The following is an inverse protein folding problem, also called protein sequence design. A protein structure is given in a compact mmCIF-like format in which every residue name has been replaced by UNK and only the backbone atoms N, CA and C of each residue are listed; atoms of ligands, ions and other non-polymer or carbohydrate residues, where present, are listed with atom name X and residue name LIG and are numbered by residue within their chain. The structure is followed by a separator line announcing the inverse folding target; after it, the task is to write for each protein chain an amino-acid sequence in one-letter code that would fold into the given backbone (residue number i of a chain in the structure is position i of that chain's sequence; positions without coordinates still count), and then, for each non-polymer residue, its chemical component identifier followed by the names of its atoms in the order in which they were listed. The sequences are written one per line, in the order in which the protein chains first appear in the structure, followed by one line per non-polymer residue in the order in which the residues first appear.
data_IF_399446845405
#
_entry.id   IF_399446845405
#
_cell.length_a   1.000
_cell.length_b   1.000
_cell.length_c   1.000
_cell.angle_alpha   90.00
_cell.angle_beta   90.00
_cell.angle_gamma   90.00
#
_symmetry.space_group_name_H-M   'P 1'
#
loop_
_entity.id
_entity.type
_entity.pdbx_description
1 polymer ?
#
# COMPACT_ATOMS: atom_id res chain seq x y z
N UNK A 1 -25.36 -40.48 21.67
CA UNK A 1 -26.68 -40.43 20.91
C UNK A 1 -27.03 -38.73 20.76
N UNK A 2 -26.36 -37.99 19.61
CA UNK A 2 -26.53 -38.51 18.11
C UNK A 2 -25.45 -37.30 17.09
N UNK A 3 -24.79 -38.05 16.56
CA UNK A 3 -24.17 -37.26 15.31
C UNK A 3 -24.67 -36.80 14.21
N UNK A 4 -24.32 -35.30 14.06
CA UNK A 4 -24.42 -34.62 13.35
C UNK A 4 -23.29 -34.61 11.67
N UNK A 5 -24.33 -35.11 10.52
CA UNK A 5 -23.33 -35.45 9.27
C UNK A 5 -23.07 -34.12 8.65
N UNK A 6 -21.75 -34.47 8.55
CA UNK A 6 -21.30 -33.55 7.49
C UNK A 6 -21.59 -32.98 6.08
N UNK A 7 -22.43 -31.51 6.07
CA UNK A 7 -22.55 -31.79 4.18
C UNK A 7 -21.29 -31.41 3.36
N UNK A 8 -20.98 -32.32 2.43
CA UNK A 8 -20.06 -32.42 1.30
C UNK A 8 -20.38 -31.34 0.14
N UNK A 9 -18.81 -30.97 -0.17
CA UNK A 9 -18.77 -29.57 -0.82
C UNK A 9 -18.76 -30.63 -2.42
N UNK A 10 -20.44 -31.25 -3.03
CA UNK A 10 -20.61 -31.68 -4.04
C UNK A 10 -22.13 -30.99 -4.83
N UNK A 11 -22.81 -30.05 -4.25
CA UNK A 11 -24.06 -29.86 -5.22
C UNK A 11 -24.12 -28.58 -5.30
N UNK A 12 -23.54 -27.51 -6.51
CA UNK A 12 -23.07 -26.34 -7.33
C UNK A 12 -23.02 -26.42 -8.37
N UNK A 13 -23.66 -27.13 -9.61
CA UNK A 13 -23.22 -26.88 -10.98
C UNK A 13 -24.80 -27.41 -10.91
N UNK A 14 -25.75 -26.79 -11.70
CA UNK A 14 -26.27 -26.60 -13.06
C UNK A 14 -28.14 -25.94 -12.93
N UNK A 15 -28.05 -24.59 -13.74
CA UNK A 15 -29.04 -24.31 -13.48
C UNK A 15 -28.62 -23.12 -14.63
N UNK A 16 -27.78 -23.23 -15.88
CA UNK A 16 -28.41 -22.64 -17.18
C UNK A 16 -29.60 -23.12 -17.49
N UNK A 17 -30.18 -22.05 -18.13
CA UNK A 17 -31.85 -22.41 -19.16
C UNK A 17 -31.28 -21.39 -20.48
N UNK A 18 -31.29 -22.38 -21.12
CA UNK A 18 -30.81 -21.63 -22.68
C UNK A 18 -32.44 -20.84 -23.29
N UNK A 19 -32.33 -19.49 -23.03
CA UNK A 19 -33.56 -19.01 -23.85
C UNK A 19 -33.39 -19.00 -25.68
N UNK A 20 -33.84 -19.83 -26.50
CA UNK A 20 -33.64 -19.71 -27.87
C UNK A 20 -34.96 -18.86 -28.17
N UNK A 21 -34.90 -17.23 -28.58
CA UNK A 21 -35.95 -16.90 -29.23
C UNK A 21 -35.77 -17.03 -30.94
N UNK A 22 -37.14 -17.53 -31.53
CA UNK A 22 -37.07 -17.88 -32.70
C UNK A 22 -37.78 -16.20 -33.38
N UNK A 23 -36.97 -15.68 -34.17
CA UNK A 23 -37.35 -14.51 -34.83
C UNK A 23 -37.82 -14.91 -36.68
N UNK A 24 -39.29 -14.85 -36.77
CA UNK A 24 -39.89 -15.12 -38.09
C UNK A 24 -39.61 -14.40 -38.88
N UNK A 25 -38.90 -14.76 -40.35
CA UNK A 25 -38.76 -13.50 -41.32
C UNK A 25 -40.03 -13.39 -42.22
N UNK A 26 -40.72 -12.75 -42.41
CA UNK A 26 -41.58 -12.41 -43.15
C UNK A 26 -40.95 -11.61 -44.56
N UNK A 27 -41.07 -12.06 -45.76
CA UNK A 27 -40.28 -11.82 -46.75
C UNK A 27 -41.49 -10.58 -47.18
N UNK A 28 -41.28 -9.77 -48.05
CA UNK A 28 -41.59 -8.54 -49.08
C UNK A 28 -40.92 -8.79 -50.13
N UNK A 29 -41.90 -8.95 -51.13
CA UNK A 29 -41.27 -8.53 -52.92
C UNK A 29 -41.13 -6.99 -53.02
N UNK A 30 -39.89 -7.10 -54.13
CA UNK A 30 -39.51 -6.25 -54.32
C UNK A 30 -40.43 -5.40 -55.45
N UNK A 31 -40.77 -4.46 -55.28
CA UNK A 31 -41.29 -3.81 -56.56
C UNK A 31 -39.48 -2.98 -57.28
N UNK A 32 -39.73 -3.00 -58.38
CA UNK A 32 -39.01 -2.66 -59.47
C UNK A 32 -38.42 -0.52 -59.42
N UNK A 33 -37.22 -0.72 -59.15
CA UNK A 33 -36.97 0.49 -59.44
C UNK A 33 -36.14 0.58 -60.90
N UNK A 34 -36.00 1.81 -61.53
CA UNK A 34 -35.73 1.66 -63.16
C UNK A 34 -34.50 2.59 -62.83
N UNK A 35 -33.08 2.20 -63.35
CA UNK A 35 -32.05 2.60 -62.88
C UNK A 35 -32.01 4.16 -64.38
N UNK A 36 -31.73 5.21 -63.39
CA UNK A 36 -31.29 6.25 -64.24
C UNK A 36 -29.57 6.42 -64.45
N UNK A 37 -28.81 5.86 -65.86
CA UNK A 37 -27.60 6.59 -65.54
C UNK A 37 -27.24 7.53 -65.59
N UNK A 38 -26.63 8.18 -64.50
CA UNK A 38 -26.13 9.95 -64.39
C UNK A 38 -24.62 9.21 -64.44
N UNK A 39 -23.99 10.05 -65.70
CA UNK A 39 -22.94 10.04 -66.06
C UNK A 39 -22.36 11.36 -65.07
N UNK A 40 -21.16 10.92 -64.07
CA UNK A 40 -20.72 11.60 -62.93
C UNK A 40 -19.49 12.07 -63.88
N UNK A 41 -19.18 13.20 -64.53
CA UNK A 41 -17.69 13.76 -64.78
C UNK A 41 -17.14 12.92 -63.49
N UNK A 42 -15.64 13.19 -63.47
CA UNK A 42 -14.73 12.85 -62.30
C UNK A 42 -13.45 13.74 -62.62
N UNK A 43 -14.37 14.64 -61.96
CA UNK A 43 -13.07 16.14 -61.82
C UNK A 43 -12.01 15.16 -61.07
N UNK A 44 -10.47 15.59 -61.12
CA UNK A 44 -9.71 15.14 -60.43
C UNK A 44 -9.29 15.83 -59.17
N UNK A 45 -9.90 15.81 -58.63
CA UNK A 45 -9.29 16.65 -57.16
C UNK A 45 -8.15 16.06 -56.57
N UNK A 46 -7.34 17.20 -56.65
CA UNK A 46 -6.09 17.39 -55.84
C UNK A 46 -5.71 16.93 -54.68
N UNK A 47 -5.14 15.24 -54.52
CA UNK A 47 -4.93 15.27 -53.15
C UNK A 47 -3.71 15.99 -52.39
N UNK A 48 -4.45 16.09 -50.69
CA UNK A 48 -3.76 16.99 -50.11
C UNK A 48 -2.60 16.15 -49.40
N UNK A 49 -1.63 17.23 -49.58
CA UNK A 49 -0.21 16.92 -48.73
C UNK A 49 -0.32 16.08 -47.79
N UNK A 50 0.40 14.95 -47.89
CA UNK A 50 0.85 14.36 -46.66
C UNK A 50 1.01 15.21 -45.81
N UNK A 51 0.51 14.82 -44.47
CA UNK A 51 1.38 15.51 -42.71
C UNK A 51 2.33 14.62 -42.87
N UNK A 52 3.63 16.00 -42.77
CA UNK A 52 4.93 15.44 -42.61
C UNK A 52 4.99 15.14 -40.63
N UNK A 53 5.32 13.89 -40.91
CA UNK A 53 5.60 13.43 -39.32
C UNK A 53 5.92 14.03 -38.26
N UNK A 54 5.05 14.74 -37.41
CA UNK A 54 5.48 15.46 -36.48
C UNK A 54 6.78 14.85 -35.51
N UNK A 55 7.66 15.43 -34.94
CA UNK A 55 9.09 15.13 -34.24
C UNK A 55 8.21 14.76 -33.29
N UNK A 56 8.61 12.97 -32.87
CA UNK A 56 8.44 12.61 -31.32
C UNK A 56 9.28 13.52 -29.93
N UNK A 57 8.48 13.44 -29.08
CA UNK A 57 8.93 14.51 -28.53
C UNK A 57 10.26 14.45 -27.79
N UNK A 58 11.00 14.57 -27.32
CA UNK A 58 12.20 14.62 -26.70
C UNK A 58 11.83 13.33 -25.38
N UNK A 59 12.85 12.32 -25.68
CA UNK A 59 12.94 11.49 -24.35
C UNK A 59 13.03 11.83 -23.48
N UNK A 60 12.52 11.38 -22.18
CA UNK A 60 12.28 12.54 -21.14
C UNK A 60 13.92 12.39 -20.40
N UNK A 61 14.25 13.47 -19.90
CA UNK A 61 15.84 13.54 -19.53
C UNK A 61 15.41 12.63 -18.05
N UNK A 62 16.53 11.94 -18.07
CA UNK A 62 16.70 11.07 -16.29
C UNK A 62 16.53 12.20 -15.21
N UNK A 63 15.35 11.86 -14.69
CA UNK A 63 15.60 12.91 -13.61
C UNK A 63 16.55 13.06 -12.44
N UNK A 64 17.29 14.05 -12.49
CA UNK A 64 18.21 14.29 -11.27
C UNK A 64 18.12 13.10 -10.12
N UNK A 65 18.83 12.78 -9.18
CA UNK A 65 19.17 11.45 -8.13
C UNK A 65 18.43 12.06 -7.14
N UNK A 66 18.00 13.51 -6.82
CA UNK A 66 18.09 13.55 -5.48
C UNK A 66 16.10 14.02 -6.02
N UNK A 67 15.67 13.94 -6.81
CA UNK A 67 14.56 13.33 -6.98
C UNK A 67 13.77 12.24 -7.01
N UNK A 68 14.62 11.43 -6.20
CA UNK A 68 14.46 9.92 -5.94
C UNK A 68 14.14 9.78 -4.57
N UNK A 69 14.45 11.00 -3.85
CA UNK A 69 14.34 10.75 -2.11
C UNK A 69 13.01 10.65 -1.68
N UNK A 70 12.67 10.37 -1.23
CA UNK A 70 10.90 10.20 -0.48
C UNK A 70 10.90 11.70 0.15
N UNK A 71 9.60 12.46 0.29
CA UNK A 71 9.41 13.20 0.92
C UNK A 71 9.28 12.79 2.44
N UNK A 72 10.35 13.47 3.36
CA UNK A 72 10.09 13.01 4.77
C UNK A 72 10.15 13.95 6.24
N UNK A 73 9.74 13.70 7.42
CA UNK A 73 9.78 14.74 8.52
C UNK A 73 10.43 13.94 9.30
N UNK A 74 11.09 14.29 10.40
CA UNK A 74 11.47 14.62 11.25
C UNK A 74 10.69 14.19 12.36
N UNK A 75 10.73 12.82 13.26
CA UNK A 75 10.44 12.82 14.40
C UNK A 75 11.49 12.98 15.66
N UNK A 76 10.99 13.68 16.42
CA UNK A 76 11.76 14.56 17.80
C UNK A 76 11.88 12.28 18.77
N UNK A 77 12.58 11.95 19.85
CA UNK A 77 12.10 11.79 20.37
C UNK A 77 11.34 11.71 21.46
N UNK A 78 10.98 10.49 22.06
CA UNK A 78 9.72 10.83 23.13
C UNK A 78 9.17 9.61 23.61
N UNK A 79 8.22 10.02 24.77
CA UNK A 79 7.75 8.49 25.76
C UNK A 79 6.42 8.54 24.57
N UNK A 80 5.71 7.66 24.89
CA UNK A 80 4.06 7.39 24.55
C UNK A 80 3.45 6.04 25.15
N UNK A 81 2.26 6.00 25.92
CA UNK A 81 1.75 4.86 26.06
C UNK A 81 0.85 4.17 24.82
N UNK A 82 1.73 2.90 24.59
CA UNK A 82 1.53 2.27 23.46
C UNK A 82 0.66 1.41 23.84
N UNK A 83 -0.58 1.04 22.51
CA UNK A 83 -1.60 -0.09 22.51
C UNK A 83 -2.83 0.54 22.92
N UNK A 84 -4.00 -0.18 23.34
CA UNK A 84 -4.93 0.49 23.99
C UNK A 84 -6.07 -0.58 24.64
N UNK A 85 -6.61 -0.09 26.18
CA UNK A 85 -7.38 -1.27 26.63
C UNK A 85 -8.84 -1.06 26.15
N UNK A 86 -9.20 -0.50 25.03
CA UNK A 86 -10.17 -0.97 24.31
C UNK A 86 -10.00 -1.28 22.97
N UNK A 87 -8.85 -2.03 22.99
CA UNK A 87 -8.70 -2.43 21.39
C UNK A 87 -8.83 -3.97 21.93
N UNK A 88 -8.45 -4.32 20.89
CA UNK A 88 -7.85 -6.31 20.66
C UNK A 88 -7.45 -6.54 21.57
N UNK A 89 -7.60 -8.20 22.30
CA UNK A 89 -6.27 -8.66 23.36
C UNK A 89 -4.78 -8.46 23.09
N UNK A 90 -4.42 -8.01 21.55
CA UNK A 90 -3.12 -7.96 21.30
C UNK A 90 -2.91 -6.28 20.95
N UNK A 91 -3.44 -5.57 20.99
CA UNK A 91 -3.34 -4.52 21.66
C UNK A 91 -2.93 -3.76 22.99
N UNK A 92 -3.27 -4.86 23.81
CA UNK A 92 -3.06 -4.77 25.49
C UNK A 92 -1.90 -5.49 26.25
N UNK A 93 -1.25 -5.33 27.40
CA UNK A 93 -1.78 -4.15 27.94
C UNK A 93 -1.17 -2.60 27.12
N UNK A 94 -1.64 -1.61 27.68
CA UNK A 94 -1.01 -0.35 27.30
C UNK A 94 -0.21 -0.16 28.20
N UNK A 95 1.21 -0.39 28.12
CA UNK A 95 2.52 0.17 28.13
C UNK A 95 3.22 1.48 27.32
N UNK A 96 4.07 2.16 28.67
CA UNK A 96 4.72 2.95 27.94
C UNK A 96 6.18 2.65 27.28
N UNK A 97 6.20 3.23 26.19
CA UNK A 97 7.39 3.27 25.35
C UNK A 97 8.04 4.13 24.82
N UNK A 98 9.07 4.34 24.86
CA UNK A 98 10.07 5.56 24.68
C UNK A 98 11.05 4.98 23.29
N UNK A 99 10.87 6.07 22.47
CA UNK A 99 11.86 6.24 21.03
C UNK A 99 12.58 7.30 21.65
N UNK A 100 14.06 6.26 21.59
CA UNK A 100 15.57 7.03 22.40
C UNK A 100 15.99 8.05 21.08
N UNK A 101 15.94 7.47 20.25
CA UNK A 101 16.48 8.59 18.83
C UNK A 101 15.48 9.58 17.54
N UNK A 102 16.26 10.29 17.38
CA UNK A 102 15.41 10.55 16.62
C UNK A 102 15.33 10.25 14.60
N UNK A 103 14.52 10.14 14.07
CA UNK A 103 14.26 9.83 12.69
C UNK A 103 13.54 9.87 12.20
N UNK A 104 13.80 10.46 10.81
CA UNK A 104 12.64 10.86 9.41
C UNK A 104 11.68 9.50 9.03
N UNK A 105 10.62 10.03 8.88
CA UNK A 105 9.22 9.30 8.31
C UNK A 105 9.02 9.72 7.16
N UNK A 106 8.94 8.79 6.02
CA UNK A 106 8.25 9.43 4.41
C UNK A 106 6.68 10.27 5.31
N UNK A 107 6.29 10.98 4.78
CA UNK A 107 5.25 11.78 4.40
C UNK A 107 3.75 10.72 4.14
N UNK A 108 4.42 10.15 3.36
CA UNK A 108 3.36 8.96 2.73
C UNK A 108 3.87 7.79 2.64
N UNK A 109 2.69 6.81 2.47
CA UNK A 109 3.08 5.54 1.75
C UNK A 109 4.12 5.45 0.82
N UNK A 110 4.77 4.46 0.58
CA UNK A 110 5.77 4.20 -1.09
C UNK A 110 4.81 4.50 -2.13
N UNK A 111 5.10 5.07 -2.97
CA UNK A 111 4.01 5.61 -4.16
C UNK A 111 4.49 3.96 -5.28
N UNK A 112 3.59 3.77 -6.49
CA UNK A 112 3.93 3.40 -7.61
C UNK A 112 5.12 4.08 -8.18
N UNK A 113 4.51 5.63 -8.17
CA UNK A 113 6.10 6.01 -9.05
C UNK A 113 7.35 6.13 -8.42
N UNK A 114 7.53 6.03 -6.98
CA UNK A 114 8.54 5.45 -6.45
C UNK A 114 9.15 4.53 -6.38
N UNK A 115 8.22 3.08 -6.40
CA UNK A 115 8.65 2.26 -6.69
C UNK A 115 8.74 1.50 -7.85
N UNK A 116 8.32 2.32 -9.29
CA UNK A 116 8.61 2.11 -10.43
C UNK A 116 10.16 1.94 -11.22
N UNK A 117 10.38 3.16 -10.07
CA UNK A 117 12.04 3.34 -10.12
C UNK A 117 13.14 2.18 -10.20
N UNK A 118 12.75 1.37 -8.97
CA UNK A 118 13.17 -0.30 -8.68
C UNK A 118 12.72 -1.18 -9.68
N UNK A 119 11.80 -1.12 -10.23
CA UNK A 119 11.60 -2.06 -11.39
C UNK A 119 11.70 -1.91 -12.78
N UNK A 120 12.21 -0.34 -13.03
CA UNK A 120 13.26 -0.04 -14.14
C UNK A 120 14.52 -0.47 -14.26
N UNK A 121 15.16 -0.07 -13.36
CA UNK A 121 16.66 -0.60 -12.83
C UNK A 121 16.65 -2.09 -13.31
N UNK A 122 15.69 -2.92 -12.16
CA UNK A 122 15.97 -4.37 -11.86
C UNK A 122 15.53 -4.70 -13.18
N UNK A 123 14.35 -4.66 -14.09
CA UNK A 123 13.44 -5.42 -14.83
C UNK A 123 12.48 -6.56 -14.11
N UNK A 124 12.78 -6.73 -12.69
CA UNK A 124 12.14 -7.69 -12.37
C UNK A 124 10.63 -7.54 -11.77
N UNK A 125 10.23 -6.10 -12.07
CA UNK A 125 8.23 -5.80 -11.70
C UNK A 125 8.31 -4.73 -12.47
N UNK A 126 6.91 -4.63 -12.66
CA UNK A 126 6.10 -3.28 -13.51
C UNK A 126 5.20 -2.57 -12.44
N UNK A 127 4.74 -1.67 -12.17
CA UNK A 127 3.86 -1.01 -11.57
C UNK A 127 3.50 0.50 -12.06
N UNK A 128 2.46 0.52 -12.00
CA UNK A 128 1.92 1.71 -13.01
C UNK A 128 2.92 3.11 -12.02
N UNK A 129 2.81 4.34 -13.34
CA UNK A 129 3.86 5.52 -13.10
C UNK A 129 3.02 6.57 -11.92
N UNK A 130 1.99 6.08 -10.96
CA UNK A 130 1.36 7.31 -10.63
C UNK A 130 1.46 7.04 -8.52
N UNK A 131 0.77 8.22 -8.11
CA UNK A 131 0.51 8.64 -7.06
C UNK A 131 -0.62 7.77 -5.96
N UNK A 132 -0.43 6.51 -6.59
CA UNK A 132 -1.29 5.90 -5.39
C UNK A 132 0.12 4.93 -4.73
N UNK A 133 -0.45 4.46 -3.32
CA UNK A 133 -0.04 3.61 -2.76
C UNK A 133 0.47 2.64 -3.64
N UNK A 134 1.76 1.92 -3.48
CA UNK A 134 2.22 0.67 -4.08
C UNK A 134 1.76 -0.37 -2.92
N UNK A 135 0.92 -1.37 -3.64
CA UNK A 135 0.37 -2.81 -3.02
C UNK A 135 0.62 -3.92 -3.41
N UNK A 136 0.10 -4.89 -3.07
CA UNK A 136 0.97 -6.12 -3.59
C UNK A 136 2.22 -6.42 -3.38
N UNK A 137 3.01 -6.10 -2.33
CA UNK A 137 4.21 -5.63 -2.22
C UNK A 137 4.61 -6.93 -0.48
N UNK A 138 4.96 -8.20 -0.91
CA UNK A 138 5.88 -8.60 -0.23
C UNK A 138 6.90 -8.02 1.09
N UNK A 139 7.28 -8.69 2.44
CA UNK A 139 8.16 -8.18 3.28
C UNK A 139 9.38 -7.95 2.69
N UNK A 140 9.87 -8.92 1.96
CA UNK A 140 10.75 -9.03 1.60
C UNK A 140 11.37 -8.01 0.22
N UNK A 141 9.94 -7.83 -0.81
CA UNK A 141 10.02 -7.30 -1.54
C UNK A 141 10.44 -5.44 -1.00
N UNK A 142 9.87 -5.05 0.14
CA UNK A 142 10.09 -3.85 0.86
C UNK A 142 11.40 -3.56 1.25
N UNK A 143 11.86 -4.83 2.32
CA UNK A 143 13.32 -4.69 2.45
C UNK A 143 14.09 -4.77 1.37
N UNK A 144 14.12 -5.40 0.02
CA UNK A 144 14.86 -4.81 -0.82
C UNK A 144 14.85 -3.59 -1.32
N UNK A 145 13.71 -3.27 -1.48
CA UNK A 145 13.50 -1.22 -1.91
C UNK A 145 14.51 -0.73 -0.91
N UNK A 146 14.16 -0.76 0.06
CA UNK A 146 14.40 0.19 1.44
C UNK A 146 16.32 0.08 0.82
N UNK A 147 17.00 -0.97 0.60
CA UNK A 147 18.10 -1.35 0.65
C UNK A 147 18.35 -0.74 -0.96
N UNK A 148 17.85 -1.10 -1.94
CA UNK A 148 17.92 -0.38 -3.20
C UNK A 148 18.07 1.33 -3.33
N UNK A 149 17.28 1.51 -2.85
CA UNK A 149 17.15 2.86 -2.34
C UNK A 149 18.22 3.76 -2.00
N UNK A 150 18.73 2.97 -0.43
CA UNK A 150 19.82 3.52 0.29
C UNK A 150 20.81 3.52 -0.51
N UNK A 151 21.41 2.88 -1.17
CA UNK A 151 22.41 2.41 -2.10
C UNK A 151 22.63 3.54 -3.55
N UNK A 152 21.12 3.83 -4.05
CA UNK A 152 20.91 4.41 -4.73
C UNK A 152 20.93 6.34 -4.40
N UNK A 153 20.74 6.15 -2.92
CA UNK A 153 20.88 8.14 -2.14
C UNK A 153 22.50 7.67 -1.84
N UNK A 154 23.17 6.65 -1.95
CA UNK A 154 24.69 6.45 -1.53
C UNK A 154 24.42 6.58 -0.03
N UNK A 155 23.71 5.75 0.73
CA UNK A 155 23.78 6.06 2.39
C UNK A 155 24.13 4.19 2.25
N UNK A 156 24.43 3.82 3.72
CA UNK A 156 24.60 2.71 4.11
C UNK A 156 23.43 1.80 4.56
N UNK A 157 23.70 0.47 3.63
CA UNK A 157 21.88 -0.20 3.77
C UNK A 157 22.05 -0.56 5.17
N UNK A 158 20.69 -0.74 5.95
CA UNK A 158 20.19 -1.25 7.19
C UNK A 158 20.04 -2.85 6.79
N UNK A 159 19.80 -3.29 5.55
CA UNK A 159 19.31 -4.65 5.77
C UNK A 159 20.30 -5.92 5.77
N UNK A 160 20.68 -6.77 6.25
CA UNK A 160 21.56 -7.46 5.91
C UNK A 160 21.24 -9.08 6.32
N UNK A 161 21.97 -10.32 5.44
CA UNK A 161 21.32 -11.83 5.33
C UNK A 161 20.30 -12.39 4.41
N UNK A 162 19.71 -13.40 4.41
CA UNK A 162 18.50 -13.48 3.53
C UNK A 162 17.35 -14.08 4.56
N UNK A 163 16.41 -14.49 3.66
CA UNK A 163 15.31 -15.11 4.47
C UNK A 163 14.80 -14.69 5.78
N UNK A 164 13.99 -15.71 6.61
CA UNK A 164 13.92 -14.85 7.84
C UNK A 164 15.02 -14.74 8.76
N UNK A 165 16.63 -15.06 8.06
CA UNK A 165 17.63 -14.49 9.04
C UNK A 165 18.15 -12.90 8.97
N UNK A 166 17.00 -11.91 8.17
CA UNK A 166 17.73 -10.90 8.05
C UNK A 166 17.61 -10.42 9.05
N UNK A 167 18.66 -9.52 9.13
CA UNK A 167 18.72 -8.36 10.29
C UNK A 167 18.78 -6.72 9.65
N UNK A 168 18.35 -6.13 10.48
CA UNK A 168 18.16 -4.55 10.89
C UNK A 168 19.83 -3.89 11.40
N UNK A 169 20.35 -2.99 10.87
CA UNK A 169 21.23 -1.88 11.46
C UNK A 169 20.70 -0.62 11.85
N UNK A 170 20.15 -0.65 13.18
CA UNK A 170 19.41 0.86 13.12
C UNK A 170 20.62 1.83 13.86
N UNK A 171 21.12 1.55 13.63
CA UNK A 171 22.50 2.52 14.21
C UNK A 171 22.88 3.09 12.31
N UNK A 172 23.24 2.93 11.60
CA UNK A 172 23.21 3.70 10.07
C UNK A 172 21.96 4.26 9.31
N UNK A 173 22.35 5.21 9.27
CA UNK A 173 20.79 6.17 8.16
C UNK A 173 20.64 5.93 6.64
N UNK A 174 20.58 4.71 7.07
CA UNK A 174 20.13 4.38 5.40
C UNK A 174 18.30 4.08 5.62
N UNK A 175 17.66 3.76 4.69
CA UNK A 175 16.22 3.70 4.51
C UNK A 175 15.77 2.26 4.96
N UNK A 176 14.68 2.23 5.72
CA UNK A 176 13.91 0.96 6.77
C UNK A 176 12.48 0.69 6.35
N UNK A 177 12.30 -0.10 7.05
CA UNK A 177 10.57 -0.04 7.36
C UNK A 177 10.77 0.35 8.93
N UNK A 178 9.56 0.79 9.65
CA UNK A 178 9.61 1.71 11.05
C UNK A 178 9.59 0.32 11.97
N UNK A 179 9.81 0.72 12.50
CA UNK A 179 9.57 -0.80 13.90
C UNK A 179 7.84 0.08 14.03
N UNK A 180 7.02 -1.16 14.80
CA UNK A 180 5.99 -1.07 15.34
C UNK A 180 5.52 0.02 16.39
N UNK A 181 6.25 0.20 17.09
CA UNK A 181 6.31 0.95 18.30
C UNK A 181 6.76 2.69 17.10
N UNK A 182 7.66 3.18 16.58
CA UNK A 182 7.98 4.06 15.72
C UNK A 182 6.71 4.62 14.74
N UNK A 183 6.34 3.16 14.57
CA UNK A 183 4.98 3.66 13.13
C UNK A 183 3.80 3.82 14.16
N UNK A 184 3.11 3.48 15.49
CA UNK A 184 2.26 4.00 16.16
C UNK A 184 2.55 5.25 17.20
N UNK A 185 3.79 5.82 17.05
CA UNK A 185 4.26 7.13 17.81
C UNK A 185 4.29 7.72 17.03
N UNK A 186 4.52 7.69 15.88
CA UNK A 186 4.75 9.03 14.45
C UNK A 186 2.85 9.04 13.94
N UNK A 187 2.36 7.73 14.10
CA UNK A 187 0.58 7.99 13.65
C UNK A 187 -0.08 8.44 14.40
N UNK A 188 -0.05 8.72 15.95
CA UNK A 188 -0.14 9.52 17.36
C UNK A 188 0.02 10.86 17.08
N UNK A 189 1.00 11.70 16.47
CA UNK A 189 1.43 12.73 16.31
C UNK A 189 2.92 13.19 16.95
N UNK A 190 3.79 11.59 17.44
CA UNK A 190 4.54 12.29 18.07
C UNK A 190 3.90 12.86 19.32
N UNK A 191 5.45 13.82 19.88
CA UNK A 191 5.23 14.49 20.88
C UNK A 191 3.79 15.84 21.24
N UNK A 192 3.80 15.80 19.49
CA UNK A 192 2.19 16.85 19.40
C UNK A 192 0.79 15.80 19.33
N UNK A 193 0.96 15.08 19.95
CA UNK A 193 0.32 14.01 19.74
C UNK A 193 -1.53 14.53 20.87
N UNK A 194 -2.86 15.26 19.85
CA UNK A 194 -3.92 15.15 20.23
C UNK A 194 -4.75 14.20 21.16
N UNK A 195 -4.22 12.90 20.72
CA UNK A 195 -4.76 11.41 21.89
C UNK A 195 -5.66 11.35 20.99
N UNK A 196 -6.17 11.45 19.30
CA UNK A 196 -7.13 10.97 18.87
C UNK A 196 -7.21 9.70 18.29
N UNK A 197 -8.31 8.90 17.75
CA UNK A 197 -8.51 7.47 17.50
C UNK A 197 -7.76 7.11 16.32
N UNK A 198 -8.36 8.38 15.19
CA UNK A 198 -7.72 8.02 13.91
C UNK A 198 -6.42 9.12 13.90
N UNK A 199 -5.32 8.51 12.65
CA UNK A 199 -4.26 9.65 12.43
C UNK A 199 -4.58 11.10 12.39
N UNK A 200 -4.81 12.19 12.98
CA UNK A 200 -4.84 13.53 12.86
C UNK A 200 -6.13 13.95 13.11
N UNK A 201 -7.50 13.09 13.99
CA UNK A 201 -8.82 13.34 13.90
C UNK A 201 -9.93 12.24 14.61
N UNK A 202 -10.95 12.24 14.84
CA UNK A 202 -11.43 11.59 15.45
C UNK A 202 -12.70 11.40 14.13
N UNK A 203 -12.96 12.13 13.51
CA UNK A 203 -13.51 12.17 12.16
C UNK A 203 -13.15 11.06 10.88
N UNK A 204 -12.76 9.98 11.37
CA UNK A 204 -12.80 8.86 10.06
C UNK A 204 -12.68 9.61 8.76
N UNK A 205 -13.92 10.81 8.49
CA UNK A 205 -14.34 10.87 7.16
C UNK A 205 -13.28 11.84 6.78
N UNK A 206 -12.76 12.44 7.20
CA UNK A 206 -11.29 13.87 6.92
C UNK A 206 -10.02 13.03 6.89
N UNK A 207 -9.92 12.08 7.65
CA UNK A 207 -8.43 11.95 7.98
C UNK A 207 -7.90 10.34 7.16
N UNK A 208 -9.09 9.33 7.03
CA UNK A 208 -9.19 8.56 6.42
C UNK A 208 -9.63 7.87 4.77
N UNK A 209 -8.92 7.06 4.29
CA UNK A 209 -10.25 6.20 3.36
C UNK A 209 -9.79 5.03 3.93
N UNK A 210 -11.69 4.41 3.78
CA UNK A 210 -12.02 3.07 4.54
C UNK A 210 -13.03 2.64 3.46
N UNK A 211 -13.84 1.05 4.37
CA UNK A 211 -14.64 0.83 3.37
C UNK A 211 -15.79 1.65 3.38
N UNK A 212 -16.13 2.83 4.20
CA UNK A 212 -17.57 3.44 3.86
C UNK A 212 -17.70 4.66 3.22
N UNK A 213 -16.09 5.05 2.72
CA UNK A 213 -15.92 5.92 2.15
C UNK A 213 -15.02 5.89 0.92
N UNK A 214 -14.18 4.71 0.95
CA UNK A 214 -13.37 4.34 -0.18
C UNK A 214 -14.28 4.19 -1.69
N UNK A 215 -15.14 3.78 -1.94
CA UNK A 215 -15.71 3.47 -2.47
C UNK A 215 -15.47 2.17 -3.12
N UNK A 216 -14.03 1.13 -2.38
CA UNK A 216 -14.11 0.08 -2.76
C UNK A 216 -12.55 -0.17 -3.54
N UNK A 217 -11.89 1.28 -3.27
CA UNK A 217 -10.60 1.39 -4.09
C UNK A 217 -9.91 2.36 -3.54
N UNK A 218 -8.47 2.30 -4.19
CA UNK A 218 -7.07 2.39 -3.31
C UNK A 218 -7.24 4.26 -4.18
N UNK A 219 -6.94 5.02 -2.63
CA UNK A 219 -6.89 6.25 -3.52
C UNK A 219 -5.29 6.75 -3.60
N UNK A 220 -5.32 7.89 -4.55
CA UNK A 220 -3.49 8.48 -4.29
C UNK A 220 -3.32 9.03 -3.40
N UNK A 221 -2.18 8.84 -2.87
CA UNK A 221 -1.49 9.40 -1.06
C UNK A 221 -1.99 10.84 -0.87
N UNK A 222 -2.37 11.57 0.14
CA UNK A 222 -2.31 12.85 0.80
C UNK A 222 -3.47 13.54 0.43
N UNK A 223 -4.85 12.49 -0.02
CA UNK A 223 -5.97 13.28 -0.46
C UNK A 223 -6.95 13.41 0.93
N UNK A 224 -6.59 13.28 2.10
CA UNK A 224 -7.00 13.65 3.40
C UNK A 224 -6.35 13.90 4.63
N UNK A 225 -6.93 14.63 5.08
CA UNK A 225 -5.87 15.84 6.15
C UNK A 225 -4.59 14.87 6.77
N UNK A 226 -3.86 15.77 7.16
CA UNK A 226 -2.70 14.98 7.81
C UNK A 226 -2.86 14.72 9.05
N UNK A 227 -1.87 14.17 9.98
CA UNK A 227 -1.78 14.27 11.19
C UNK A 227 -1.11 14.98 11.72
N UNK A 228 -0.56 15.55 13.01
CA UNK A 228 0.00 16.61 13.58
C UNK A 228 1.87 16.82 13.26
N UNK A 229 2.06 15.65 12.81
CA UNK A 229 3.02 15.99 12.10
C UNK A 229 3.57 16.13 10.82
N UNK A 230 2.43 16.16 10.27
CA UNK A 230 2.15 16.21 8.51
C UNK A 230 1.69 15.07 7.78
N UNK A 231 1.86 13.26 8.84
CA UNK A 231 2.01 12.59 7.93
C UNK A 231 0.47 11.85 7.52
N UNK A 232 0.10 11.84 6.11
CA UNK A 232 -0.81 11.42 5.44
C UNK A 232 -1.16 9.39 5.81
N UNK A 233 -2.29 9.49 5.19
CA UNK A 233 -2.90 7.97 5.42
C UNK A 233 -2.26 6.59 6.10
N UNK A 234 -1.78 7.68 7.24
CA UNK A 234 -1.46 6.88 8.50
C UNK A 234 -3.12 5.66 9.15
N UNK A 235 -4.29 6.33 8.53
CA UNK A 235 -5.07 5.49 9.04
C UNK A 235 -6.42 5.13 7.84
N UNK A 236 -6.32 3.89 7.13
CA UNK A 236 -6.45 3.83 5.60
C UNK A 236 -5.91 3.62 4.46
N UNK A 237 -6.63 3.49 3.76
CA UNK A 237 -5.78 3.62 2.28
C UNK A 237 -4.96 2.41 2.43
N UNK A 238 -4.19 1.87 2.70
CA UNK A 238 -3.15 0.71 2.18
C UNK A 238 -2.70 0.37 3.25
N UNK A 239 -2.59 -1.08 3.85
CA UNK A 239 -1.90 -1.51 4.88
C UNK A 239 -0.05 -1.28 4.61
N UNK A 240 0.46 -1.05 6.00
CA UNK A 240 1.70 -0.62 5.68
C UNK A 240 2.81 -1.72 6.54
N UNK A 241 3.56 -2.39 5.74
CA UNK A 241 4.28 -3.37 6.67
C UNK A 241 5.49 -2.66 7.78
N UNK A 242 5.62 -3.10 8.94
CA UNK A 242 6.35 -3.05 9.94
C UNK A 242 7.71 -3.75 9.84
N UNK A 243 8.98 -3.52 10.30
CA UNK A 243 10.25 -4.03 11.09
C UNK A 243 9.90 -5.31 11.67
N UNK A 244 9.00 -5.33 12.61
CA UNK A 244 8.44 -6.57 13.89
C UNK A 244 8.41 -7.67 13.00
N UNK A 245 8.95 -8.66 14.24
CA UNK A 245 7.83 -9.74 13.99
C UNK A 245 6.75 -9.74 14.83
N UNK A 246 5.83 -10.49 14.51
CA UNK A 246 4.70 -10.82 14.69
C UNK A 246 4.31 -11.20 16.14
N UNK A 247 4.03 -10.95 16.96
CA UNK A 247 3.66 -11.79 18.24
C UNK A 247 2.55 -11.21 18.97
N UNK A 248 1.09 -12.07 19.10
CA UNK A 248 0.04 -11.31 19.73
C UNK A 248 0.21 -10.60 21.61
N UNK A 249 0.95 -11.89 22.15
CA UNK A 249 1.56 -11.50 23.59
C UNK A 249 2.65 -10.41 23.40
N UNK A 250 3.50 -9.83 22.59
CA UNK A 250 4.86 -9.40 22.91
C UNK A 250 4.46 -7.90 23.87
N UNK A 251 3.77 -7.18 24.07
CA UNK A 251 2.89 -6.00 24.93
C UNK A 251 3.18 -6.34 26.16
N UNK A 252 2.99 -7.45 26.43
CA UNK A 252 3.26 -8.04 28.22
C UNK A 252 5.03 -8.05 28.48
N UNK A 253 5.91 -8.20 27.22
CA UNK A 253 7.72 -8.22 27.43
C UNK A 253 8.12 -7.33 27.01
N UNK A 254 7.19 -6.60 25.81
CA UNK A 254 7.99 -5.75 25.16
C UNK A 254 8.90 -4.56 26.10
N UNK A 255 9.97 -4.31 25.77
CA UNK A 255 11.10 -3.16 26.58
C UNK A 255 10.13 -1.84 26.05
N UNK A 256 10.91 -1.23 27.39
CA UNK A 256 10.60 0.18 27.54
C UNK A 256 10.96 0.86 26.22
N UNK A 257 12.13 0.68 26.29
CA UNK A 257 13.24 1.51 24.89
C UNK A 257 13.40 1.11 23.84
N UNK A 258 12.88 1.56 22.57
CA UNK A 258 13.21 1.26 21.19
C UNK A 258 13.19 -0.41 20.84
N UNK A 259 11.35 -0.35 21.25
CA UNK A 259 10.88 -1.85 21.20
C UNK A 259 10.99 -2.34 19.60
N UNK A 260 11.56 -3.57 19.30
CA UNK A 260 11.64 -3.77 17.77
C UNK A 260 11.00 -4.75 17.47
N UNK A 261 10.24 -5.41 18.20
CA UNK A 261 9.37 -7.11 18.27
C UNK A 261 10.27 -8.33 18.73
N UNK A 262 9.96 -9.23 18.35
CA UNK A 262 10.07 -10.22 19.25
C UNK A 262 11.76 -10.70 18.52
N UNK A 263 12.50 -11.40 19.00
CA UNK A 263 13.88 -11.83 18.34
C UNK A 263 13.81 -12.66 16.97
N UNK A 264 12.78 -13.39 17.00
CA UNK A 264 12.33 -14.22 15.73
C UNK A 264 10.58 -14.25 15.59
N UNK A 265 10.36 -15.27 14.48
CA UNK A 265 9.04 -15.58 13.98
C UNK A 265 8.11 -16.55 15.15
N UNK A 266 7.22 -15.91 15.73
CA UNK A 266 6.61 -16.95 17.02
C UNK A 266 6.32 -18.12 16.61
N UNK A 267 6.14 -18.96 17.58
CA UNK A 267 5.72 -20.72 16.87
C UNK A 267 4.89 -20.36 15.65
N UNK A 268 5.12 -21.38 15.09
CA UNK A 268 3.91 -21.61 13.93
C UNK A 268 4.13 -21.93 12.70
N UNK A 269 3.64 -22.16 11.50
CA UNK A 269 4.02 -23.01 10.25
C UNK A 269 4.28 -21.55 9.40
N UNK A 270 4.01 -20.53 9.64
CA UNK A 270 3.85 -19.26 9.05
C UNK A 270 4.64 -17.97 9.71
N UNK A 271 5.64 -17.63 9.13
CA UNK A 271 6.30 -16.59 10.14
C UNK A 271 5.66 -14.94 9.50
N UNK A 272 5.22 -14.53 10.52
CA UNK A 272 4.46 -13.36 10.01
C UNK A 272 4.81 -11.86 10.47
N UNK A 273 4.94 -10.70 10.03
CA UNK A 273 5.13 -9.44 10.51
C UNK A 273 4.44 -8.77 10.42
N UNK A 274 4.38 -8.01 11.35
CA UNK A 274 2.95 -6.62 12.05
C UNK A 274 3.09 -5.46 10.41
N UNK A 275 1.90 -5.32 10.53
CA UNK A 275 1.38 -4.41 9.48
C UNK A 275 -0.02 -3.42 10.27
N UNK A 276 0.41 -2.16 9.70
CA UNK A 276 -0.37 -1.12 10.06
C UNK A 276 -1.16 -0.10 9.54
N UNK A 277 -2.16 0.36 9.98
CA UNK A 277 -2.78 1.79 8.86
C UNK A 277 -4.52 1.21 8.90
N UNK A 278 -4.36 -0.16 8.68
CA UNK A 278 -5.14 -0.67 7.75
C UNK A 278 -5.37 -0.67 6.52
N UNK A 279 -6.90 -0.89 5.53
CA UNK A 279 -6.50 -0.50 4.48
C UNK A 279 -8.29 -0.20 3.81
N UNK A 280 -8.00 0.23 2.24
CA UNK A 280 -9.63 0.84 2.31
C UNK A 280 -10.59 0.36 2.20
N UNK A 281 -11.07 -1.18 2.21
CA UNK A 281 -11.95 -1.78 2.09
C UNK A 281 -12.40 -2.31 3.76
N UNK A 282 -11.32 -1.89 4.81
CA UNK A 282 -11.24 -1.79 6.37
C UNK A 282 -12.86 -1.23 6.96
N UNK A 283 -12.81 -1.65 8.25
CA UNK A 283 -14.45 -1.30 9.03
C UNK A 283 -13.22 -0.23 10.06
N UNK A 284 -13.95 0.62 10.81
CA UNK A 284 -13.36 1.81 11.88
C UNK A 284 -13.11 0.94 12.41
N UNK A 285 -13.11 0.10 13.10
CA UNK A 285 -12.08 -0.72 14.20
C UNK A 285 -10.55 -1.09 13.56
N UNK A 286 -10.69 -1.17 12.56
CA UNK A 286 -9.20 -1.84 11.93
C UNK A 286 -8.49 -0.72 11.73
N UNK A 287 -8.83 0.52 11.17
CA UNK A 287 -8.19 1.65 11.06
C UNK A 287 -7.37 2.51 12.27
N UNK A 288 -7.55 2.31 13.55
CA UNK A 288 -7.24 3.00 14.31
C UNK A 288 -6.03 3.16 14.63
N UNK A 289 -5.57 3.62 15.03
CA UNK A 289 -3.68 4.32 15.33
C UNK A 289 -3.45 3.14 15.82
N UNK A 290 -3.65 2.44 17.11
CA UNK A 290 -3.44 1.32 17.72
C UNK A 290 -3.84 -0.25 17.38
N UNK A 291 -3.94 -0.18 16.08
CA UNK A 291 -4.88 -1.38 16.15
C UNK A 291 -3.69 -2.51 15.08
N UNK A 292 -3.49 -3.31 15.81
CA UNK A 292 -2.22 -4.04 15.21
C UNK A 292 -2.48 -5.26 14.67
N UNK A 293 -2.29 -5.59 13.35
CA UNK A 293 -2.28 -7.14 12.91
C UNK A 293 -1.46 -7.51 11.75
N UNK A 294 -0.97 -8.74 11.56
CA UNK A 294 -0.06 -9.42 11.12
C UNK A 294 -0.38 -9.79 9.29
N UNK A 295 0.32 -10.31 8.72
CA UNK A 295 0.34 -10.93 7.61
C UNK A 295 1.78 -11.86 7.53
N UNK A 296 1.47 -12.96 6.50
CA UNK A 296 2.48 -13.78 6.26
C UNK A 296 3.74 -13.05 5.45
N UNK A 297 4.74 -13.53 5.57
CA UNK A 297 6.21 -12.51 5.13
C UNK A 297 6.26 -12.64 3.32
N UNK A 298 5.86 -13.71 2.96
CA UNK A 298 6.23 -14.14 1.20
C UNK A 298 4.68 -13.49 1.12
N UNK A 299 3.81 -13.58 1.63
CA UNK A 299 2.17 -13.02 0.83
C UNK A 299 2.42 -11.60 0.73
N UNK A 300 1.92 -11.00 -0.71
CA UNK A 300 2.18 -9.53 -1.37
C UNK A 300 0.93 -9.07 -0.46
N UNK A 301 -0.34 -9.37 -0.35
CA UNK A 301 -1.36 -9.26 0.21
C UNK A 301 -2.13 -7.50 -0.89
N UNK A 302 -2.85 -7.05 0.45
CA UNK A 302 -2.86 -5.58 -0.06
C UNK A 302 -1.91 -4.74 0.53
N UNK A 303 -1.21 -5.32 1.10
CA UNK A 303 0.23 -4.55 1.63
C UNK A 303 1.14 -4.00 0.80
N UNK A 304 1.27 -2.67 1.19
CA UNK A 304 2.74 -1.56 1.39
C UNK A 304 3.55 -1.49 2.46
N UNK A 305 4.32 -0.28 2.12
CA UNK A 305 4.79 0.28 2.88
C UNK A 305 5.58 1.76 3.16
N UNK A 306 5.37 1.86 4.32
CA UNK A 306 5.84 3.73 4.69
C UNK A 306 7.74 3.36 4.72
N UNK A 307 8.37 4.55 4.45
CA UNK A 307 9.86 4.42 4.59
C UNK A 307 10.22 4.88 5.82
N UNK A 308 11.86 4.84 6.71
CA UNK A 308 11.83 5.39 7.65
C UNK A 308 13.43 5.48 7.20
N UNK A 309 14.41 6.42 8.36
CA UNK A 309 15.35 6.43 8.68
C UNK A 309 16.04 7.17 9.73
N UNK A 310 17.26 6.21 10.15
CA UNK A 310 18.04 7.10 11.46
C UNK A 310 18.38 8.50 11.10
N UNK A 311 18.08 9.60 11.85
CA UNK A 311 18.62 10.63 11.85
C UNK A 311 19.62 11.25 12.34
N UNK A 312 20.60 10.98 11.70
CA UNK A 312 22.56 10.23 11.96
C UNK A 312 23.31 11.87 11.42
#
# INVERSE_FOLDING_TARGET
MDVNPAISRRDFLAATGMLTAALSLSACKPRGVQISTVVMEVTATHRPPTPTPTPSPPAATPKPREALMPEMVLVEPGTFSMGSEEGLPNEMPVHEVTISKPYLIGIYPVTNAEYSRLCEETKKCSVADDSYPVVGINWFEAVEYCNWLSEAAGLSTCYSGKGNFIKCDFSVGGFRLPTEAEWEFAARGGNLSSGYLYAGGDDPNQVAWYKSNSGGELHPVGQKLPNELGLHDMSGNSWEWCWDWFDQRYYLEAPEFDPSGPDGASEGPMPSKSRRSGGFNEELSVIRTTFRSADWISYPGGNGFRLVRTAV
#
